data_IF_529264035206
#
_entry.id   IF_529264035206
#
_cell.length_a   1.000
_cell.length_b   1.000
_cell.length_c   1.000
_cell.angle_alpha   90.00
_cell.angle_beta   90.00
_cell.angle_gamma   90.00
#
_symmetry.space_group_name_H-M   'P 1'
#
loop_
_entity.id
_entity.type
_entity.pdbx_description
1 polymer ?
#
# COMPACT_ATOMS: atom_id res chain seq x y z
N UNK A 1 18.35 -64.76 -0.02
CA UNK A 1 18.16 -63.53 -0.80
C UNK A 1 17.70 -62.50 0.06
N UNK A 2 18.20 -61.27 0.46
CA UNK A 2 17.79 -60.37 1.55
C UNK A 2 16.76 -59.74 0.87
N UNK A 3 15.94 -59.55 1.42
CA UNK A 3 14.54 -58.50 0.91
C UNK A 3 14.59 -57.31 1.50
N UNK A 4 15.50 -56.11 0.41
CA UNK A 4 15.51 -54.91 0.81
C UNK A 4 14.19 -54.12 1.16
N UNK A 5 13.34 -54.23 2.00
CA UNK A 5 11.73 -52.84 2.06
C UNK A 5 12.70 -51.78 1.64
N UNK A 6 12.27 -51.24 0.76
CA UNK A 6 12.30 -49.53 0.24
C UNK A 6 11.38 -48.89 0.85
N UNK A 7 11.15 -47.65 1.86
CA UNK A 7 10.47 -47.28 2.09
C UNK A 7 9.60 -45.82 1.14
N UNK A 8 8.94 -46.32 0.42
CA UNK A 8 8.17 -45.29 -0.53
C UNK A 8 7.92 -44.47 0.26
N UNK A 9 8.91 -43.13 0.41
CA UNK A 9 7.93 -41.74 0.75
C UNK A 9 7.03 -41.40 -0.23
N UNK A 10 5.64 -41.29 0.36
CA UNK A 10 4.43 -40.34 -0.27
C UNK A 10 4.84 -38.96 0.41
N UNK A 11 5.36 -38.27 -0.71
CA UNK A 11 5.31 -36.95 -0.56
C UNK A 11 3.94 -36.41 -1.23
N UNK A 12 2.77 -36.08 -0.29
CA UNK A 12 1.81 -35.70 -1.05
C UNK A 12 2.48 -34.19 -1.61
N UNK A 13 1.74 -34.24 -2.50
CA UNK A 13 2.07 -32.83 -3.47
C UNK A 13 0.73 -32.29 -2.41
N UNK A 14 1.32 -30.87 -1.48
CA UNK A 14 0.62 -29.72 -1.02
C UNK A 14 -0.26 -29.51 -2.18
N UNK A 15 -1.53 -29.67 -2.40
CA UNK A 15 -2.18 -28.86 -3.37
C UNK A 15 -2.47 -27.45 -3.04
N UNK A 16 -1.94 -26.79 -3.08
CA UNK A 16 -2.01 -24.55 -2.64
C UNK A 16 -2.91 -24.53 -3.75
N UNK A 17 -3.92 -24.22 -3.35
CA UNK A 17 -5.23 -23.77 -4.33
C UNK A 17 -4.78 -22.51 -4.71
N UNK A 18 -3.58 -22.16 -6.03
CA UNK A 18 -3.25 -21.68 -6.22
C UNK A 18 -4.49 -20.45 -7.18
N UNK A 19 -4.17 -19.72 -6.31
CA UNK A 19 -4.85 -18.31 -6.85
C UNK A 19 -3.88 -17.51 -7.88
N UNK A 20 -4.40 -17.19 -9.27
CA UNK A 20 -4.20 -16.38 -10.75
C UNK A 20 -4.76 -14.75 -10.60
N UNK A 21 -4.16 -14.17 -11.28
CA UNK A 21 -4.77 -13.21 -11.74
C UNK A 21 -3.78 -12.22 -12.86
N UNK A 22 -4.06 -12.28 -14.23
CA UNK A 22 -3.95 -11.58 -15.16
C UNK A 22 -2.97 -10.27 -14.79
N UNK A 23 -1.46 -10.62 -15.64
CA UNK A 23 -0.61 -9.10 -14.73
C UNK A 23 -0.39 -9.18 -13.40
N UNK A 24 -1.11 -10.28 -12.73
CA UNK A 24 0.18 -10.38 -11.48
C UNK A 24 0.86 -11.30 -11.54
N UNK A 25 1.85 -11.81 -10.50
CA UNK A 25 2.67 -12.92 -10.06
C UNK A 25 1.93 -14.16 -9.43
N UNK A 26 2.61 -15.12 -8.94
CA UNK A 26 1.56 -16.20 -8.32
C UNK A 26 1.10 -15.85 -7.08
N UNK A 27 0.16 -15.57 -6.51
CA UNK A 27 -0.14 -15.31 -4.95
C UNK A 27 0.61 -16.02 -3.93
N UNK A 28 1.26 -15.48 -2.55
CA UNK A 28 1.25 -16.13 -1.32
C UNK A 28 0.46 -16.19 -0.64
N UNK A 29 0.27 -17.28 0.38
CA UNK A 29 -0.54 -17.02 1.18
C UNK A 29 0.29 -16.70 2.32
N UNK A 30 -0.68 -15.33 3.06
CA UNK A 30 0.46 -14.56 4.00
C UNK A 30 -0.43 -15.28 5.50
N UNK A 31 -1.44 -15.97 5.58
CA UNK A 31 -2.08 -16.61 6.34
C UNK A 31 -2.97 -17.24 6.15
N UNK A 32 -3.24 -18.65 6.67
CA UNK A 32 -4.34 -19.74 6.48
C UNK A 32 -5.57 -18.35 5.68
N UNK A 33 -6.13 -18.82 4.64
CA UNK A 33 -7.21 -18.66 3.62
C UNK A 33 -6.83 -16.59 3.28
N UNK A 34 -5.62 -16.60 3.42
CA UNK A 34 -5.27 -14.99 3.02
C UNK A 34 -4.27 -15.13 1.49
N UNK A 35 -4.65 -14.60 0.47
CA UNK A 35 -3.87 -14.91 -0.42
C UNK A 35 -3.51 -13.37 -0.79
N UNK A 36 -2.10 -13.28 -0.93
CA UNK A 36 -1.86 -11.88 -1.67
C UNK A 36 -0.72 -12.08 -2.87
N UNK A 37 -0.57 -10.66 -3.49
CA UNK A 37 -0.08 -10.37 -4.62
C UNK A 37 0.45 -9.21 -5.08
N UNK A 38 1.40 -8.66 -5.92
CA UNK A 38 1.62 -7.44 -6.22
C UNK A 38 2.23 -7.39 -7.52
N UNK A 39 1.96 -6.45 -8.24
CA UNK A 39 2.60 -5.98 -9.54
C UNK A 39 2.42 -4.20 -9.90
N UNK A 40 3.66 -3.83 -10.57
CA UNK A 40 3.54 -2.70 -10.74
C UNK A 40 2.60 -2.62 -12.23
N UNK A 41 1.55 -2.05 -12.27
CA UNK A 41 0.49 -2.13 -13.59
C UNK A 41 0.50 -0.01 -14.03
N UNK A 42 0.36 -0.30 -15.03
CA UNK A 42 0.17 1.37 -15.73
C UNK A 42 -1.87 1.67 -16.02
N UNK A 43 -2.00 2.70 -16.16
CA UNK A 43 -3.40 3.12 -16.74
C UNK A 43 -3.73 2.58 -17.46
N UNK A 44 -5.09 2.34 -17.63
CA UNK A 44 -5.99 1.17 -18.45
C UNK A 44 -7.13 0.38 -18.14
N UNK A 45 -7.25 -0.38 -18.53
CA UNK A 45 -8.97 -1.21 -18.49
C UNK A 45 -8.33 -2.59 -18.47
N UNK A 46 -8.75 -3.41 -17.89
CA UNK A 46 -9.23 -4.77 -18.35
C UNK A 46 -10.26 -5.76 -17.40
N UNK A 47 -10.23 -6.42 -17.81
CA UNK A 47 -11.46 -7.63 -17.40
C UNK A 47 -10.69 -7.92 -15.81
N UNK A 48 -11.60 -8.26 -14.90
CA UNK A 48 -10.76 -8.73 -13.49
C UNK A 48 -11.54 -9.82 -13.19
N UNK A 49 -10.74 -10.77 -13.74
CA UNK A 49 -11.00 -12.05 -13.26
C UNK A 49 -9.95 -12.90 -12.82
N UNK A 50 -10.43 -13.99 -11.62
CA UNK A 50 -9.47 -14.44 -10.77
C UNK A 50 -9.36 -15.89 -11.16
N UNK A 51 -8.60 -16.77 -10.65
CA UNK A 51 -8.74 -18.19 -11.33
C UNK A 51 -7.98 -18.62 -9.93
N UNK A 52 -8.67 -19.81 -9.17
CA UNK A 52 -8.30 -21.03 -8.58
C UNK A 52 -8.99 -21.99 -8.69
N UNK A 53 -7.62 -23.03 -9.38
CA UNK A 53 -7.72 -23.99 -9.96
C UNK A 53 -8.82 -24.05 -11.04
N UNK A 54 -8.50 -23.49 -11.59
CA UNK A 54 -9.01 -23.45 -12.86
C UNK A 54 -10.53 -22.68 -12.97
N UNK A 55 -10.82 -23.04 -11.33
CA UNK A 55 -12.49 -22.14 -11.62
C UNK A 55 -12.33 -20.60 -11.63
N UNK A 56 -13.06 -19.69 -12.77
CA UNK A 56 -13.34 -18.47 -12.63
C UNK A 56 -14.26 -17.71 -12.06
N UNK A 57 -12.97 -16.61 -11.03
CA UNK A 57 -13.83 -15.51 -10.41
C UNK A 57 -14.31 -14.27 -10.42
N UNK A 58 -14.92 -13.92 -10.73
CA UNK A 58 -15.16 -12.23 -10.66
C UNK A 58 -15.90 -11.36 -9.21
N UNK A 59 -15.89 -10.21 -9.68
CA UNK A 59 -16.32 -9.30 -8.57
C UNK A 59 -18.44 -9.57 -8.59
N UNK A 60 -18.87 -9.09 -7.59
CA UNK A 60 -20.50 -9.03 -7.45
C UNK A 60 -20.51 -7.46 -8.17
N UNK A 61 -19.88 -6.89 -7.15
CA UNK A 61 -20.40 -5.46 -8.08
C UNK A 61 -19.09 -4.12 -8.64
N UNK A 62 -19.57 -3.40 -8.99
CA UNK A 62 -18.39 -2.06 -9.40
C UNK A 62 -17.34 -2.09 -9.05
N UNK A 63 -16.17 -2.15 -9.35
CA UNK A 63 -14.42 -2.33 -9.18
C UNK A 63 -14.01 -1.00 -8.03
N UNK A 64 -13.88 -1.08 -6.92
CA UNK A 64 -13.36 0.44 -6.26
C UNK A 64 -11.96 -0.19 -5.41
N UNK A 65 -11.11 0.68 -5.41
CA UNK A 65 -10.00 0.68 -4.30
C UNK A 65 -10.21 0.12 -3.08
N UNK A 66 -9.40 -0.45 -2.36
CA UNK A 66 -9.90 -0.18 -0.86
C UNK A 66 -10.88 -0.56 -0.49
N UNK A 67 -11.85 -1.47 -1.17
CA UNK A 67 -12.70 -1.98 -0.80
C UNK A 67 -12.60 -3.40 -0.79
N UNK A 68 -13.77 -4.37 0.01
CA UNK A 68 -13.78 -5.56 0.26
C UNK A 68 -15.16 -5.87 -0.82
N UNK A 69 -14.81 -6.51 -2.09
CA UNK A 69 -15.58 -7.20 -2.89
C UNK A 69 -15.31 -8.44 -3.27
N UNK A 70 -17.38 -8.97 -2.69
CA UNK A 70 -17.51 -10.15 -2.51
C UNK A 70 -17.22 -11.08 -4.28
N UNK A 71 -16.45 -11.68 -4.21
CA UNK A 71 -16.32 -12.97 -5.37
C UNK A 71 -17.45 -13.67 -5.43
N UNK A 72 -17.87 -13.82 -7.13
CA UNK A 72 -18.66 -14.57 -7.49
C UNK A 72 -18.32 -15.66 -8.51
N UNK A 73 -18.48 -17.09 -8.80
CA UNK A 73 -18.26 -17.67 -10.06
C UNK A 73 -18.88 -17.06 -10.96
N UNK A 74 -17.64 -17.02 -12.10
CA UNK A 74 -17.53 -16.31 -13.39
C UNK A 74 -18.95 -16.44 -14.28
N UNK A 75 -19.61 -17.64 -14.38
CA UNK A 75 -21.05 -18.02 -14.79
C UNK A 75 -20.63 -17.46 -16.32
N UNK A 76 -22.55 -17.16 -16.87
CA UNK A 76 -22.81 -16.29 -18.11
C UNK A 76 -22.88 -15.45 -17.71
N UNK A 77 -22.19 -14.83 -16.64
CA UNK A 77 -22.31 -13.19 -16.63
C UNK A 77 -21.48 -12.10 -17.34
N UNK A 78 -20.96 -11.31 -17.86
CA UNK A 78 -20.57 -10.37 -18.42
C UNK A 78 -19.11 -10.11 -17.42
N UNK A 79 -17.85 -9.89 -18.01
CA UNK A 79 -16.86 -9.95 -17.26
C UNK A 79 -16.64 -8.26 -16.55
N UNK A 80 -16.94 -8.42 -15.16
CA UNK A 80 -16.53 -6.83 -14.88
C UNK A 80 -15.25 -6.46 -14.61
N UNK A 81 -15.19 -5.24 -15.61
CA UNK A 81 -13.70 -4.24 -16.17
C UNK A 81 -13.43 -3.70 -14.90
N UNK A 82 -12.09 -4.13 -14.42
CA UNK A 82 -11.60 -2.90 -13.62
C UNK A 82 -10.73 -1.90 -14.57
N UNK A 83 -10.74 -0.81 -14.01
CA UNK A 83 -10.51 1.03 -14.67
C UNK A 83 -9.53 1.10 -13.66
N UNK A 84 -8.13 1.22 -14.06
CA UNK A 84 -6.97 1.61 -13.33
C UNK A 84 -6.81 3.47 -13.70
N UNK A 85 -7.19 4.02 -12.73
CA UNK A 85 -7.27 5.52 -13.01
C UNK A 85 -5.61 6.02 -13.07
N UNK A 86 -4.44 5.73 -13.09
CA UNK A 86 -3.32 6.18 -12.85
C UNK A 86 -2.18 5.03 -12.62
N UNK A 87 -1.11 4.95 -13.28
CA UNK A 87 -0.04 4.00 -12.99
C UNK A 87 0.56 4.01 -11.68
N UNK A 88 0.94 2.93 -10.94
CA UNK A 88 1.42 2.18 -9.77
C UNK A 88 1.55 1.19 -9.13
N UNK A 89 2.11 0.54 -7.89
CA UNK A 89 2.27 -0.70 -7.50
C UNK A 89 0.81 -0.96 -6.78
N UNK A 90 0.47 -2.08 -7.74
CA UNK A 90 -1.15 -2.25 -6.95
C UNK A 90 -0.62 -3.43 -6.11
N UNK A 91 -1.57 -3.80 -5.06
CA UNK A 91 -1.90 -4.61 -4.18
C UNK A 91 -3.24 -5.42 -4.16
N UNK A 92 -2.96 -6.76 -4.53
CA UNK A 92 -4.64 -7.81 -4.56
C UNK A 92 -4.07 -8.37 -3.49
N UNK A 93 -5.47 -8.63 -2.87
CA UNK A 93 -5.64 -9.31 -1.51
C UNK A 93 -6.93 -10.45 -1.35
N UNK A 94 -7.21 -11.40 -1.44
CA UNK A 94 -7.67 -12.76 -1.30
C UNK A 94 -8.61 -13.37 -0.20
N UNK A 95 -9.29 -12.86 0.35
CA UNK A 95 -9.70 -13.47 1.73
C UNK A 95 -10.80 -14.42 1.60
N UNK A 96 -10.90 -15.64 2.02
CA UNK A 96 -11.45 -17.23 1.97
C UNK A 96 -12.33 -17.71 3.24
N UNK A 97 -11.77 -16.93 4.14
CA UNK A 97 -11.95 -17.09 5.88
C UNK A 97 -13.92 -16.84 5.96
N UNK A 98 -13.94 -16.20 5.14
CA UNK A 98 -15.87 -16.31 5.35
C UNK A 98 -16.84 -16.93 4.77
N UNK A 99 -16.51 -18.23 4.14
CA UNK A 99 -17.14 -19.03 3.15
C UNK A 99 -17.18 -18.37 1.54
N UNK A 100 -17.47 -17.02 1.68
CA UNK A 100 -17.12 -16.69 0.32
C UNK A 100 -15.85 -15.65 0.15
N UNK A 101 -15.45 -16.22 -0.96
CA UNK A 101 -14.09 -14.94 -1.01
C UNK A 101 -14.31 -13.97 -1.60
N UNK A 102 -13.20 -12.90 -1.13
CA UNK A 102 -13.50 -11.63 -1.01
C UNK A 102 -11.90 -11.05 -1.12
N UNK A 103 -12.38 -9.62 -2.34
CA UNK A 103 -11.33 -9.36 -3.03
C UNK A 103 -11.11 -8.05 -2.61
N UNK A 104 -9.65 -7.66 -2.17
CA UNK A 104 -9.16 -6.08 -1.93
C UNK A 104 -8.18 -5.72 -3.06
N UNK A 105 -8.30 -5.02 -3.45
CA UNK A 105 -7.19 -4.17 -4.39
C UNK A 105 -6.97 -2.97 -3.90
N UNK A 106 -5.66 -2.36 -3.22
CA UNK A 106 -4.77 -1.73 -3.21
C UNK A 106 -4.17 -0.75 -4.19
N UNK A 107 -3.41 0.26 -4.04
CA UNK A 107 -2.57 0.80 -4.73
C UNK A 107 -1.67 1.36 -3.51
N UNK A 108 -0.20 1.23 -3.51
CA UNK A 108 0.25 1.47 -2.59
C UNK A 108 0.88 3.11 -2.51
N UNK A 109 0.67 3.91 -1.52
CA UNK A 109 0.46 5.69 -1.62
C UNK A 109 1.90 5.85 -2.06
N UNK A 110 2.27 6.67 -2.58
CA UNK A 110 3.33 7.83 -3.04
C UNK A 110 4.09 7.50 -1.32
N UNK A 111 5.10 7.72 -1.09
CA UNK A 111 6.13 7.96 0.10
C UNK A 111 5.64 9.32 0.34
N UNK A 112 5.24 10.03 1.41
CA UNK A 112 5.54 11.43 1.45
C UNK A 112 6.97 11.97 1.66
N UNK A 113 7.05 13.09 0.56
CA UNK A 113 8.27 13.70 1.19
C UNK A 113 8.53 13.97 2.23
N UNK A 114 9.63 13.66 3.15
CA UNK A 114 9.93 14.21 4.12
C UNK A 114 9.91 15.00 4.58
N UNK A 115 8.77 14.93 5.93
CA UNK A 115 7.79 16.31 6.82
C UNK A 115 8.25 17.44 6.15
N UNK A 116 7.84 18.15 5.28
CA UNK A 116 8.10 19.62 5.00
C UNK A 116 7.85 19.81 6.62
N UNK A 117 8.91 20.78 6.78
CA UNK A 117 9.55 20.77 8.60
C UNK A 117 8.00 22.17 8.40
N UNK A 118 7.12 22.22 8.53
CA UNK A 118 5.85 23.33 9.27
C UNK A 118 6.53 24.28 9.85
N UNK A 119 7.06 25.16 9.21
CA UNK A 119 7.76 26.63 10.20
C UNK A 119 6.50 26.96 10.23
N UNK A 120 6.20 27.01 11.52
CA UNK A 120 4.59 27.58 12.34
C UNK A 120 5.69 28.53 12.64
N UNK A 121 4.98 30.04 12.00
CA UNK A 121 5.34 31.18 12.31
C UNK A 121 5.12 31.50 13.75
N UNK A 122 5.37 31.76 14.83
CA UNK A 122 4.89 31.90 16.37
C UNK A 122 4.55 33.56 15.95
N UNK A 123 3.08 33.16 16.92
CA UNK A 123 2.29 34.02 17.09
C UNK A 123 2.63 35.03 18.09
N UNK A 124 2.86 36.39 18.34
CA UNK A 124 3.45 36.39 19.35
C UNK A 124 1.98 36.84 20.33
N UNK A 125 2.59 36.91 21.80
CA UNK A 125 1.54 36.68 22.63
C UNK A 125 1.36 37.85 23.96
N UNK A 126 1.82 38.96 22.96
CA UNK A 126 2.02 40.12 23.75
C UNK A 126 2.77 40.80 24.88
N UNK A 127 4.10 39.57 24.87
CA UNK A 127 5.14 39.60 26.09
C UNK A 127 6.56 39.99 25.45
N UNK A 128 7.26 40.73 26.21
CA UNK A 128 8.34 41.31 25.52
C UNK A 128 8.99 40.35 25.06
N UNK A 129 9.24 40.12 23.62
CA UNK A 129 10.45 39.16 23.16
C UNK A 129 11.87 39.22 23.26
N UNK A 130 12.86 38.42 23.86
CA UNK A 130 14.32 38.27 24.40
C UNK A 130 14.64 37.66 23.22
N UNK A 131 15.50 38.54 22.51
CA UNK A 131 16.16 37.82 21.44
C UNK A 131 17.74 37.54 21.99
N UNK A 132 18.25 36.46 21.59
CA UNK A 132 20.02 36.21 22.06
C UNK A 132 20.53 36.68 20.66
N UNK A 133 21.50 37.48 20.95
CA UNK A 133 22.33 38.17 19.72
C UNK A 133 23.76 38.07 20.10
N UNK A 134 24.19 37.01 20.91
CA UNK A 134 25.50 36.81 21.34
C UNK A 134 26.14 36.53 19.76
N UNK A 135 27.14 37.00 19.52
CA UNK A 135 28.25 36.68 18.66
C UNK A 135 27.63 37.58 16.99
N UNK A 136 26.71 38.67 17.20
CA UNK A 136 26.38 39.42 16.40
C UNK A 136 27.02 40.92 16.15
N UNK A 137 27.28 41.27 17.22
CA UNK A 137 27.96 42.33 17.24
C UNK A 137 29.41 42.28 17.64
N UNK A 138 30.48 42.89 16.98
CA UNK A 138 31.87 42.53 17.74
C UNK A 138 32.29 43.35 19.02
N UNK A 139 32.97 42.98 19.90
CA UNK A 139 33.27 43.44 21.58
C UNK A 139 33.94 44.86 21.31
N UNK A 140 33.26 45.77 22.14
CA UNK A 140 33.66 47.23 21.95
C UNK A 140 32.31 47.84 20.55
N UNK A 141 31.57 47.41 19.55
CA UNK A 141 30.92 48.19 18.83
C UNK A 141 30.03 48.87 19.28
N UNK A 142 29.44 49.91 18.75
CA UNK A 142 28.51 50.54 19.44
C UNK A 142 27.52 51.02 18.33
N UNK A 143 26.39 50.28 19.19
CA UNK A 143 25.14 50.03 18.69
C UNK A 143 24.24 51.47 18.91
N UNK A 144 23.43 51.46 18.00
CA UNK A 144 22.27 52.86 18.12
C UNK A 144 21.19 51.82 17.90
N UNK A 145 20.05 52.29 18.92
CA UNK A 145 18.79 51.84 19.38
C UNK A 145 17.93 52.60 17.81
N UNK A 146 16.95 51.86 16.90
CA UNK A 146 16.66 52.68 15.73
C UNK A 146 15.27 53.35 16.55
N UNK A 147 14.55 53.41 17.27
CA UNK A 147 13.65 54.32 17.47
C UNK A 147 14.01 55.09 18.83
N UNK A 148 14.56 55.05 20.04
CA UNK A 148 14.73 56.38 20.65
C UNK A 148 16.32 57.04 20.19
N UNK A 149 17.13 56.20 19.47
CA UNK A 149 18.42 57.05 19.19
C UNK A 149 19.29 56.92 20.09
N UNK A 150 19.22 56.03 21.40
CA UNK A 150 20.19 56.26 21.76
C UNK A 150 21.10 54.91 21.51
N UNK A 151 22.47 55.70 21.77
CA UNK A 151 23.76 53.86 21.56
C UNK A 151 23.99 53.84 22.87
N UNK A 152 24.26 52.25 22.78
CA UNK A 152 25.22 51.99 23.92
C UNK A 152 26.76 50.99 23.18
#
# INVERSE_FOLDING_TARGET
>A
MKRLILPLLLLSPAAFAAWTLQNFPSFSEATSGVFTSQATLQKGQQPLQLFQDSQCWQPTDSVKLNQTLSLQPCAAQPPVNWRRFRDGNYQVRIDTRSGTPTLQLGIEAPTPPAAAVSRSCQRWDGQPLTVEVDGTFAEGETVRDFYSGQTA
#
